data_IF_641222218648
#
_entry.id   IF_641222218648
#
_cell.length_a   1.000
_cell.length_b   1.000
_cell.length_c   1.000
_cell.angle_alpha   90.00
_cell.angle_beta   90.00
_cell.angle_gamma   90.00
#
_symmetry.space_group_name_H-M   'P 1'
#
loop_
_entity.id
_entity.type
_entity.pdbx_description
1 polymer ?
#
# COMPACT_ATOMS: atom_id res chain seq x y z
N UNK A 1 15.11 25.31 -9.66
CA UNK A 1 13.80 24.96 -9.21
C UNK A 1 14.37 23.19 -10.46
N UNK A 2 13.75 22.13 -9.54
CA UNK A 2 14.04 20.75 -9.92
C UNK A 2 14.86 19.88 -8.47
N UNK A 3 14.48 20.61 -7.98
CA UNK A 3 15.07 19.39 -6.35
C UNK A 3 13.70 18.93 -5.70
N UNK A 4 12.70 18.95 -5.63
CA UNK A 4 11.19 18.72 -5.68
C UNK A 4 10.53 17.45 -6.30
N UNK A 5 10.72 16.42 -5.45
CA UNK A 5 10.05 15.43 -6.01
C UNK A 5 8.65 15.42 -6.01
N UNK A 6 7.94 15.38 -7.44
CA UNK A 6 6.36 14.67 -7.45
C UNK A 6 5.93 13.25 -7.72
N UNK A 7 4.78 13.91 -6.70
CA UNK A 7 4.68 12.10 -6.63
C UNK A 7 3.49 12.04 -6.34
N UNK A 8 2.02 11.05 -7.40
CA UNK A 8 0.69 11.20 -7.77
C UNK A 8 0.75 9.64 -6.87
N UNK A 9 -0.30 10.09 -5.86
CA UNK A 9 -1.36 8.58 -4.89
C UNK A 9 -2.36 8.05 -6.62
N UNK A 10 -2.53 6.82 -5.90
CA UNK A 10 -3.41 6.42 -6.67
C UNK A 10 -4.64 6.77 -6.09
N UNK A 11 -5.83 6.43 -6.88
CA UNK A 11 -7.12 6.96 -7.10
C UNK A 11 -8.08 6.15 -5.60
N UNK A 12 -7.27 4.68 -5.52
CA UNK A 12 -8.41 4.30 -3.95
C UNK A 12 -7.46 3.38 -3.42
N UNK A 13 -5.95 3.74 -3.85
CA UNK A 13 -5.14 2.58 -2.26
C UNK A 13 -3.64 3.84 -1.78
N UNK A 14 -2.75 3.14 -2.05
CA UNK A 14 -1.95 3.14 -1.13
C UNK A 14 -0.49 3.57 -1.93
N UNK A 15 -1.03 3.40 -2.89
CA UNK A 15 0.92 3.19 -3.72
C UNK A 15 0.63 4.41 -4.44
N UNK A 16 2.17 5.04 -4.40
CA UNK A 16 2.10 6.36 -5.30
C UNK A 16 3.65 6.34 -6.22
N UNK A 17 3.26 6.92 -7.12
CA UNK A 17 3.87 7.02 -8.44
C UNK A 17 4.68 8.32 -9.14
N UNK A 18 5.96 7.97 -9.47
CA UNK A 18 6.60 9.07 -10.27
C UNK A 18 5.92 9.65 -11.09
N UNK A 19 5.09 9.39 -12.14
CA UNK A 19 4.14 9.95 -13.27
C UNK A 19 2.66 9.38 -13.03
N UNK A 20 1.81 10.14 -13.73
CA UNK A 20 0.32 9.95 -13.73
C UNK A 20 0.41 8.78 -15.05
N UNK A 21 -0.52 7.97 -14.79
CA UNK A 21 -1.06 6.71 -15.59
C UNK A 21 -1.77 5.77 -14.84
N UNK A 22 -1.82 4.47 -15.59
CA UNK A 22 -2.43 3.40 -15.11
C UNK A 22 -1.50 2.21 -14.56
N UNK A 23 -1.22 2.19 -13.34
CA UNK A 23 -0.32 1.21 -12.75
C UNK A 23 -1.27 -0.15 -12.15
N UNK A 24 -0.67 -1.52 -12.92
CA UNK A 24 -1.20 -2.47 -12.29
C UNK A 24 0.10 -3.38 -11.57
N UNK A 25 -0.18 -3.37 -10.08
CA UNK A 25 0.45 -3.91 -9.13
C UNK A 25 -0.13 -5.94 -9.14
N UNK A 26 0.84 -6.24 -9.08
CA UNK A 26 0.70 -7.75 -9.31
C UNK A 26 1.09 -8.91 -10.52
N UNK A 27 0.76 -10.10 -10.91
CA UNK A 27 1.45 -10.34 -11.70
C UNK A 27 1.40 -9.97 -13.12
N UNK A 28 2.33 -9.19 -13.71
CA UNK A 28 1.83 -8.35 -14.88
C UNK A 28 2.45 -9.53 -15.92
N UNK A 29 3.23 -10.21 -16.23
CA UNK A 29 3.17 -11.47 -17.29
C UNK A 29 1.84 -11.84 -17.20
N UNK A 30 1.11 -12.71 -16.59
CA UNK A 30 -0.59 -12.67 -16.67
C UNK A 30 -1.65 -11.21 -16.75
N UNK A 31 -1.22 -10.34 -16.60
CA UNK A 31 -2.60 -9.42 -16.69
C UNK A 31 -3.22 -9.17 -15.54
N UNK A 32 -2.56 -10.05 -14.25
CA UNK A 32 -3.73 -9.97 -12.57
C UNK A 32 -3.53 -9.21 -11.78
N UNK A 33 -3.80 -8.49 -11.39
CA UNK A 33 -3.63 -7.46 -9.98
C UNK A 33 -4.28 -6.59 -9.86
N UNK A 34 -4.08 -5.52 -8.66
CA UNK A 34 -4.79 -4.82 -8.75
C UNK A 34 -4.07 -3.37 -9.32
N UNK A 35 -5.05 -2.48 -9.84
CA UNK A 35 -5.09 -1.60 -11.00
C UNK A 35 -5.37 0.16 -9.94
N UNK A 36 -3.95 0.62 -10.25
CA UNK A 36 -4.08 2.03 -9.73
C UNK A 36 -3.89 2.46 -10.54
N UNK A 37 -4.67 3.98 -10.87
CA UNK A 37 -5.04 5.00 -11.61
C UNK A 37 -4.05 5.79 -10.45
N UNK A 38 -3.34 6.89 -11.66
CA UNK A 38 -2.85 8.04 -11.07
C UNK A 38 -2.53 9.03 -11.87
N UNK A 39 -3.01 10.00 -11.58
CA UNK A 39 -3.12 11.47 -12.13
C UNK A 39 -3.40 12.87 -11.34
N UNK A 40 -3.36 13.91 -12.04
CA UNK A 40 -2.72 15.37 -11.65
C UNK A 40 -4.39 16.00 -10.73
N UNK A 41 -4.59 15.74 -9.61
CA UNK A 41 -5.95 15.90 -9.30
C UNK A 41 -6.10 17.69 -8.53
N UNK A 42 -6.88 18.31 -8.20
CA UNK A 42 -7.23 19.93 -7.63
C UNK A 42 -6.77 19.96 -6.34
N UNK A 43 -6.29 18.17 -5.41
CA UNK A 43 -5.38 18.33 -4.68
C UNK A 43 -4.27 17.79 -4.40
N UNK A 44 -3.41 18.74 -3.77
CA UNK A 44 -1.63 18.59 -3.90
C UNK A 44 -1.40 18.86 -2.64
N UNK A 45 -0.40 18.00 -2.18
CA UNK A 45 0.31 18.78 -0.63
C UNK A 45 1.70 19.00 -0.87
N UNK A 46 1.98 20.14 -0.40
CA UNK A 46 3.20 20.91 -0.62
C UNK A 46 4.20 20.40 0.62
N UNK A 47 5.27 19.05 0.75
CA UNK A 47 5.85 19.32 1.98
C UNK A 47 6.64 19.87 1.85
N UNK A 48 7.22 20.64 1.13
CA UNK A 48 8.70 21.64 0.83
C UNK A 48 8.12 22.60 2.27
N UNK A 49 7.14 22.91 2.35
CA UNK A 49 6.98 24.51 3.34
C UNK A 49 6.97 24.00 4.56
N UNK A 50 6.09 22.85 4.68
CA UNK A 50 5.71 22.37 6.62
C UNK A 50 6.05 21.12 6.78
N UNK A 51 7.39 20.84 7.29
CA UNK A 51 7.54 19.42 7.35
C UNK A 51 8.18 19.41 8.89
N UNK A 52 8.36 18.33 9.39
CA UNK A 52 9.34 18.19 10.26
C UNK A 52 10.18 16.74 10.51
N UNK A 53 11.17 16.84 10.64
CA UNK A 53 12.53 15.71 10.66
C UNK A 53 12.59 15.22 11.92
N UNK A 54 12.11 13.99 12.28
CA UNK A 54 11.70 12.82 13.18
C UNK A 54 12.65 12.44 13.25
N UNK A 55 13.59 11.83 12.46
CA UNK A 55 14.89 10.53 12.28
C UNK A 55 15.69 10.61 11.28
N UNK A 56 17.06 10.82 11.34
CA UNK A 56 17.76 10.60 10.18
C UNK A 56 19.10 9.96 10.42
N UNK A 57 20.02 8.94 9.87
CA UNK A 57 20.74 8.12 10.28
C UNK A 57 22.50 8.94 10.95
N UNK A 58 22.54 10.23 9.80
CA UNK A 58 23.48 11.09 10.75
C UNK A 58 23.11 11.45 12.15
N UNK A 59 22.03 11.69 12.44
CA UNK A 59 21.73 12.39 13.53
C UNK A 59 21.86 11.37 14.77
N UNK A 60 22.06 9.76 14.53
CA UNK A 60 22.61 9.39 15.65
C UNK A 60 24.57 9.68 16.07
N UNK A 61 25.06 10.59 15.20
CA UNK A 61 26.54 11.62 15.55
C UNK A 61 26.21 12.90 15.92
N UNK A 62 25.15 13.63 16.33
CA UNK A 62 25.34 14.57 16.58
C UNK A 62 24.81 14.17 18.28
N UNK A 63 25.49 15.66 19.10
CA UNK A 63 25.39 15.88 20.84
C UNK A 63 23.56 15.49 21.22
N UNK A 64 23.68 14.97 22.39
CA UNK A 64 22.20 14.32 22.43
C UNK A 64 21.36 15.48 22.76
N UNK A 65 21.88 16.74 22.87
CA UNK A 65 20.56 18.02 22.39
C UNK A 65 20.27 18.44 21.35
N UNK A 66 20.49 18.07 19.96
CA UNK A 66 20.16 18.17 18.81
C UNK A 66 19.77 17.13 18.27
N UNK A 67 19.24 16.26 18.79
CA UNK A 67 18.53 15.19 18.48
C UNK A 67 16.94 15.25 18.85
N UNK A 68 16.33 15.30 17.59
CA UNK A 68 14.48 15.51 17.62
C UNK A 68 14.20 14.69 18.85
N UNK A 69 13.00 14.81 19.18
CA UNK A 69 12.23 13.79 20.33
C UNK A 69 11.38 13.15 19.60
N UNK A 70 11.63 12.23 19.42
CA UNK A 70 10.14 10.73 18.66
C UNK A 70 9.11 11.24 19.01
N UNK A 71 8.34 11.27 18.18
CA UNK A 71 6.82 11.80 18.12
C UNK A 71 6.11 10.49 18.59
N UNK A 72 5.12 10.03 19.85
CA UNK A 72 4.55 9.51 20.26
C UNK A 72 3.38 8.43 19.30
N UNK A 73 3.38 8.63 17.81
CA UNK A 73 2.46 7.96 16.82
C UNK A 73 3.52 7.31 15.81
N UNK A 74 4.66 7.34 15.92
CA UNK A 74 5.69 6.56 15.36
C UNK A 74 5.79 5.18 16.06
N UNK A 75 5.46 5.24 17.33
CA UNK A 75 5.15 3.73 18.36
C UNK A 75 4.22 3.23 18.01
N UNK A 76 2.78 3.43 17.09
CA UNK A 76 1.97 3.25 17.07
C UNK A 76 1.38 1.59 16.01
N UNK A 77 2.16 0.44 17.02
CA UNK A 77 2.20 -0.49 15.89
C UNK A 77 0.76 -1.61 15.59
N UNK A 78 -0.44 -0.57 15.37
CA UNK A 78 -1.70 -1.38 14.82
C UNK A 78 -1.83 -0.39 13.38
N UNK A 79 -2.85 -1.23 12.84
CA UNK A 79 -3.26 -1.21 11.97
C UNK A 79 -3.72 0.32 11.24
N UNK A 80 -3.27 0.95 10.70
CA UNK A 80 -3.60 2.42 10.45
C UNK A 80 -4.65 2.79 9.43
N UNK A 81 -6.13 3.06 9.74
CA UNK A 81 -6.91 2.86 8.60
C UNK A 81 -8.09 2.51 9.13
N UNK A 82 -9.69 2.14 8.13
CA UNK A 82 -10.34 1.51 8.34
C UNK A 82 -10.40 -0.16 7.54
N UNK A 83 -10.57 -1.14 8.53
CA UNK A 83 -10.57 -2.40 7.96
C UNK A 83 -11.97 -2.65 7.65
N UNK A 84 -11.83 -2.83 6.39
CA UNK A 84 -13.04 -3.21 5.54
C UNK A 84 -12.96 -4.94 5.32
N UNK A 85 -14.07 -6.18 5.34
CA UNK A 85 -13.97 -7.31 5.42
C UNK A 85 -15.13 -7.29 3.94
N UNK A 86 -14.26 -8.14 2.85
CA UNK A 86 -15.31 -8.45 1.70
C UNK A 86 -15.93 -9.66 1.87
N UNK A 87 -17.14 -10.09 1.76
CA UNK A 87 -17.59 -11.36 1.37
C UNK A 87 -17.07 -11.73 0.09
N UNK A 88 -16.61 -11.28 -0.80
CA UNK A 88 -16.33 -11.72 -2.25
C UNK A 88 -16.20 -13.18 -2.62
N UNK A 89 -15.05 -13.49 -1.32
CA UNK A 89 -14.07 -14.76 -1.48
C UNK A 89 -15.65 -15.72 -1.11
N UNK A 90 -16.21 -15.79 -0.11
CA UNK A 90 -17.13 -16.98 0.29
C UNK A 90 -17.85 -16.74 -0.86
N UNK A 91 -18.74 -15.49 -1.48
CA UNK A 91 -19.60 -15.32 -2.61
C UNK A 91 -18.84 -16.51 -4.12
N UNK A 92 -17.99 -16.49 -3.97
CA UNK A 92 -17.51 -16.97 -4.91
C UNK A 92 -17.24 -18.89 -4.63
N UNK A 93 -16.74 -18.48 -3.60
CA UNK A 93 -16.84 -20.40 -3.03
C UNK A 93 -17.88 -20.82 -3.25
N UNK A 94 -19.17 -20.18 -2.80
CA UNK A 94 -20.41 -20.77 -3.12
C UNK A 94 -20.60 -21.30 -4.71
N UNK A 95 -20.25 -20.01 -5.10
CA UNK A 95 -20.44 -20.26 -6.98
C UNK A 95 -19.66 -21.53 -7.38
N UNK A 96 -18.47 -21.36 -7.04
CA UNK A 96 -17.38 -22.83 -7.15
C UNK A 96 -18.32 -24.30 -6.87
N UNK A 97 -19.16 -24.34 -5.81
CA UNK A 97 -19.90 -25.56 -6.01
C UNK A 97 -20.75 -26.16 -6.39
N UNK A 98 -21.32 -25.10 -7.24
CA UNK A 98 -22.47 -25.30 -8.60
C UNK A 98 -21.08 -25.59 -9.86
N UNK A 99 -20.27 -25.33 -10.07
CA UNK A 99 -19.29 -25.70 -11.45
C UNK A 99 -19.08 -27.03 -11.64
N UNK A 100 -19.22 -27.29 -12.83
CA UNK A 100 -18.39 -28.83 -13.06
C UNK A 100 -17.17 -28.65 -12.83
N UNK A 101 -16.22 -29.83 -12.31
CA UNK A 101 -15.42 -30.00 -11.83
C UNK A 101 -13.77 -29.35 -12.89
N UNK A 102 -13.94 -29.60 -13.98
CA UNK A 102 -13.06 -29.02 -14.80
C UNK A 102 -12.69 -27.39 -14.91
N UNK A 103 -14.21 -26.67 -14.73
CA UNK A 103 -14.50 -25.38 -14.46
C UNK A 103 -14.09 -24.80 -12.99
N UNK A 104 -14.76 -25.82 -11.99
CA UNK A 104 -14.40 -25.14 -10.95
C UNK A 104 -12.57 -25.60 -10.91
N UNK A 105 -11.89 -26.43 -11.37
CA UNK A 105 -10.16 -26.46 -10.65
C UNK A 105 -9.94 -24.60 -11.34
N UNK A 106 -10.35 -24.78 -12.66
CA UNK A 106 -9.61 -23.44 -13.38
C UNK A 106 -10.02 -21.91 -12.61
N UNK A 107 -10.97 -22.12 -11.86
CA UNK A 107 -11.58 -20.56 -11.30
C UNK A 107 -10.71 -21.04 -9.99
N UNK A 108 -10.65 -22.05 -9.20
CA UNK A 108 -9.88 -22.29 -7.78
C UNK A 108 -8.23 -21.74 -8.11
N UNK A 109 -7.74 -22.17 -9.06
CA UNK A 109 -6.49 -21.56 -9.99
C UNK A 109 -6.24 -20.20 -9.83
N UNK A 110 -7.55 -19.94 -10.32
CA UNK A 110 -7.25 -18.14 -10.69
C UNK A 110 -7.28 -17.48 -9.09
N UNK A 111 -8.35 -17.50 -8.49
CA UNK A 111 -8.68 -17.58 -7.15
C UNK A 111 -7.14 -17.41 -6.45
N UNK A 112 -6.58 -18.15 -6.04
CA UNK A 112 -5.43 -18.62 -5.27
C UNK A 112 -4.32 -17.91 -5.88
N UNK A 113 -4.33 -16.75 -7.13
CA UNK A 113 -3.47 -16.31 -7.43
C UNK A 113 -3.99 -14.95 -7.50
N UNK A 114 -5.31 -14.35 -7.25
CA UNK A 114 -5.68 -13.28 -6.83
C UNK A 114 -4.97 -12.57 -5.45
N UNK A 115 -4.68 -11.19 -5.80
CA UNK A 115 -4.80 -10.20 -4.44
C UNK A 115 -5.35 -10.74 -2.80
N UNK A 116 -4.65 -10.83 -2.02
CA UNK A 116 -5.56 -11.07 -0.60
C UNK A 116 -6.60 -9.82 -0.65
N UNK A 117 -6.29 -8.95 -0.88
CA UNK A 117 -6.82 -7.35 -1.11
C UNK A 117 -8.37 -7.86 -1.50
N UNK A 118 -8.72 -9.05 -2.12
CA UNK A 118 -10.10 -9.31 -2.64
C UNK A 118 -10.85 -9.34 -1.52
N UNK A 119 -10.15 -9.86 -0.34
CA UNK A 119 -11.05 -10.30 0.68
C UNK A 119 -11.62 -9.18 1.83
N UNK A 120 -10.49 -8.70 1.75
CA UNK A 120 -10.89 -7.08 2.53
C UNK A 120 -9.43 -6.08 2.42
N UNK A 121 -10.01 -5.06 2.98
CA UNK A 121 -8.97 -3.63 3.26
C UNK A 121 -8.38 -4.06 4.30
N UNK A 122 -6.89 -3.89 4.30
CA UNK A 122 -6.45 -3.41 5.87
C UNK A 122 -5.73 -2.71 5.88
N UNK A 123 -5.35 -2.14 7.30
CA UNK A 123 -4.52 -0.37 6.83
C UNK A 123 -3.24 -0.81 6.85
N UNK A 124 -2.02 0.03 6.70
CA UNK A 124 -0.73 -0.42 6.94
C UNK A 124 -0.35 -0.25 8.63
N UNK A 125 0.59 -1.37 8.69
CA UNK A 125 1.21 -1.13 10.15
C UNK A 125 2.36 -0.37 10.82
N UNK A 126 2.25 -0.05 12.18
CA UNK A 126 3.06 1.07 12.25
C UNK A 126 4.34 1.50 11.29
N UNK A 127 4.91 2.85 11.27
CA UNK A 127 5.95 2.66 9.89
C UNK A 127 6.96 2.30 10.54
N UNK A 128 7.25 1.52 11.81
CA UNK A 128 8.58 0.88 12.59
C UNK A 128 8.59 -0.69 11.94
N UNK A 129 7.57 -0.94 11.52
CA UNK A 129 7.36 -2.76 10.91
C UNK A 129 7.66 -2.23 9.42
N UNK A 130 8.46 -1.33 8.73
CA UNK A 130 8.70 -1.58 7.78
C UNK A 130 10.12 -1.39 7.92
N UNK A 131 11.05 -2.68 7.39
CA UNK A 131 12.10 -2.62 7.85
C UNK A 131 13.02 -2.27 6.36
N UNK A 132 12.40 -2.17 5.31
CA UNK A 132 12.85 -1.35 3.68
C UNK A 132 11.82 -0.75 3.16
N UNK A 133 12.48 0.22 2.44
CA UNK A 133 11.38 0.90 1.28
C UNK A 133 10.87 -0.25 0.18
N UNK A 134 11.44 -1.20 0.28
CA UNK A 134 10.64 -2.46 -0.83
C UNK A 134 10.26 -3.44 -0.29
N UNK A 135 9.18 -3.62 -0.45
CA UNK A 135 8.14 -5.03 0.32
C UNK A 135 7.12 -4.40 0.94
N UNK A 136 6.39 -5.12 1.47
CA UNK A 136 5.35 -5.26 2.81
C UNK A 136 5.98 -5.26 3.84
N UNK A 137 5.35 -4.93 4.83
CA UNK A 137 5.66 -4.49 6.04
C UNK A 137 5.63 -5.92 7.29
N UNK A 138 6.65 -6.13 7.90
CA UNK A 138 7.18 -7.44 8.83
C UNK A 138 5.79 -8.40 9.65
#
# INVERSE_FOLDING_TARGET
EGNKAIVYSSKSGHASFPHPGDFLQGDSKRGVGIRNDAAQSKYALDTSKKYQIVAAEYMQSLPSHDIPSEPCWLQYMREWGPTIVYNSEAEIRKILKYLPSKLRHAVEEILDRMPYELGGEEGPTGPKEKDNWEGDER
#
